data_IF_117515099569
#
_entry.id   IF_117515099569
#
_cell.length_a   1.000
_cell.length_b   1.000
_cell.length_c   1.000
_cell.angle_alpha   90.00
_cell.angle_beta   90.00
_cell.angle_gamma   90.00
#
_symmetry.space_group_name_H-M   'P 1'
#
loop_
_entity.id
_entity.type
_entity.pdbx_description
1 polymer ?
#
# COMPACT_ATOMS: atom_id res chain seq x y z
N UNK A 1 -46.48 -9.78 31.64
CA UNK A 1 -46.13 -11.11 31.24
C UNK A 1 -44.86 -10.98 32.06
N UNK A 2 -44.19 -11.70 33.09
CA UNK A 2 -43.67 -12.00 33.40
C UNK A 2 -42.36 -12.82 33.05
N UNK A 3 -40.95 -12.99 32.70
CA UNK A 3 -39.98 -13.22 32.17
C UNK A 3 -40.27 -14.94 33.07
N UNK A 4 -40.22 -16.28 32.11
CA UNK A 4 -40.44 -17.41 32.78
C UNK A 4 -39.09 -17.80 34.13
N UNK A 5 -39.44 -18.11 34.86
CA UNK A 5 -38.77 -18.82 35.66
C UNK A 5 -37.81 -19.54 35.48
N UNK A 6 -36.26 -19.38 34.86
CA UNK A 6 -35.45 -20.14 34.25
C UNK A 6 -34.60 -20.94 35.50
N UNK A 7 -35.21 -22.81 35.35
CA UNK A 7 -33.95 -23.54 36.34
C UNK A 7 -33.07 -23.35 36.72
N UNK A 8 -32.49 -24.14 37.52
CA UNK A 8 -31.12 -24.39 37.59
C UNK A 8 -30.47 -25.24 36.78
N UNK A 9 -31.20 -26.38 36.19
CA UNK A 9 -30.24 -27.36 34.96
C UNK A 9 -30.08 -26.20 33.38
N UNK A 10 -31.58 -25.37 33.53
CA UNK A 10 -31.78 -25.07 32.13
C UNK A 10 -30.68 -23.98 32.29
N UNK A 11 -30.30 -23.48 33.51
CA UNK A 11 -29.11 -22.61 33.46
C UNK A 11 -27.73 -22.93 33.41
N UNK A 12 -27.42 -24.07 33.87
CA UNK A 12 -25.86 -24.57 33.79
C UNK A 12 -25.88 -25.22 32.16
N UNK A 13 -27.57 -25.67 31.61
CA UNK A 13 -26.82 -25.95 30.19
C UNK A 13 -26.84 -25.10 29.39
N UNK A 14 -26.92 -23.67 29.69
CA UNK A 14 -26.31 -22.71 28.74
C UNK A 14 -25.24 -21.89 28.68
N UNK A 15 -24.10 -21.40 28.41
CA UNK A 15 -22.69 -21.22 28.10
C UNK A 15 -22.25 -22.02 28.63
N UNK A 16 -22.00 -23.25 28.84
CA UNK A 16 -21.60 -24.59 29.63
C UNK A 16 -20.38 -24.14 29.90
N UNK A 17 -18.99 -23.91 29.35
CA UNK A 17 -17.42 -23.30 29.36
C UNK A 17 -18.00 -22.09 30.52
N UNK A 18 -18.54 -21.20 30.01
CA UNK A 18 -18.33 -20.15 30.70
C UNK A 18 -18.99 -20.07 32.54
N UNK A 19 -20.04 -20.97 32.30
CA UNK A 19 -20.70 -21.61 33.69
C UNK A 19 -20.06 -21.96 34.77
N UNK A 20 -18.87 -23.24 34.01
CA UNK A 20 -18.41 -23.77 34.62
C UNK A 20 -17.22 -23.75 35.28
N UNK A 21 -16.20 -22.59 34.00
CA UNK A 21 -15.08 -21.61 34.74
C UNK A 21 -15.38 -20.77 35.95
N UNK A 22 -16.53 -20.63 35.75
CA UNK A 22 -17.31 -19.05 36.88
C UNK A 22 -17.52 -20.22 37.94
N UNK A 23 -18.04 -20.98 37.96
CA UNK A 23 -18.67 -21.75 39.86
C UNK A 23 -17.03 -22.31 40.15
N UNK A 24 -16.60 -23.07 39.12
CA UNK A 24 -14.77 -23.34 39.86
C UNK A 24 -14.23 -21.98 40.78
N UNK A 25 -14.39 -21.04 39.90
CA UNK A 25 -13.56 -20.07 40.33
C UNK A 25 -14.46 -19.52 41.76
N UNK A 26 -15.93 -19.13 41.73
CA UNK A 26 -16.62 -18.65 43.01
C UNK A 26 -16.41 -20.02 44.25
N UNK A 27 -16.34 -21.32 43.78
CA UNK A 27 -15.90 -21.92 44.81
C UNK A 27 -14.68 -21.88 45.19
N UNK A 28 -13.55 -21.52 44.86
CA UNK A 28 -12.08 -21.25 45.32
C UNK A 28 -12.27 -19.75 46.18
N UNK A 29 -12.69 -18.82 45.78
CA UNK A 29 -13.18 -17.39 45.90
C UNK A 29 -13.16 -17.65 48.13
N UNK A 30 -12.54 -16.73 48.23
CA UNK A 30 -12.74 -16.92 50.20
C UNK A 30 -14.01 -15.93 50.05
N UNK A 31 -14.47 -15.20 49.47
CA UNK A 31 -15.98 -14.64 49.60
C UNK A 31 -16.93 -15.44 48.23
N UNK A 32 -16.88 -16.48 48.20
CA UNK A 32 -17.58 -17.12 47.08
C UNK A 32 -18.71 -17.42 47.81
N UNK A 33 -20.04 -17.60 47.05
CA UNK A 33 -21.65 -18.53 47.43
C UNK A 33 -21.12 -19.51 47.43
N UNK A 34 -20.18 -20.16 46.90
CA UNK A 34 -20.44 -21.86 46.44
C UNK A 34 -19.18 -21.89 47.13
N UNK A 35 -18.82 -23.49 47.63
CA UNK A 35 -18.03 -24.65 47.81
C UNK A 35 -17.87 -25.62 47.74
N UNK A 36 -16.86 -26.63 47.38
CA UNK A 36 -16.64 -27.57 46.96
C UNK A 36 -16.02 -28.97 48.18
N UNK A 37 -17.23 -29.75 47.92
CA UNK A 37 -16.80 -30.84 49.52
C UNK A 37 -15.89 -32.43 48.30
N UNK A 38 -15.22 -32.22 47.61
CA UNK A 38 -14.99 -33.34 46.67
C UNK A 38 -15.82 -34.26 45.90
N UNK A 39 -17.41 -34.02 46.18
CA UNK A 39 -18.69 -34.54 45.76
C UNK A 39 -19.24 -33.72 44.83
N UNK A 40 -19.88 -32.73 45.71
CA UNK A 40 -20.82 -32.03 44.81
C UNK A 40 -20.46 -30.05 45.54
N UNK A 41 -21.30 -29.25 44.45
CA UNK A 41 -20.93 -28.07 45.02
C UNK A 41 -21.96 -27.60 45.84
N UNK A 42 -22.09 -26.77 46.69
CA UNK A 42 -23.15 -26.37 47.89
C UNK A 42 -22.83 -25.44 48.38
N UNK A 43 -24.00 -24.57 49.15
CA UNK A 43 -24.01 -22.77 49.32
C UNK A 43 -23.17 -23.02 50.87
N UNK A 44 -22.07 -21.94 50.92
CA UNK A 44 -20.91 -21.98 52.12
C UNK A 44 -21.43 -21.43 53.12
N UNK A 45 -22.59 -20.36 52.99
CA UNK A 45 -23.72 -20.14 54.01
C UNK A 45 -24.85 -21.06 54.05
N UNK A 46 -25.13 -21.61 54.79
CA UNK A 46 -26.20 -22.72 54.94
C UNK A 46 -27.95 -21.98 55.29
N UNK A 47 -28.58 -21.55 54.28
CA UNK A 47 -30.27 -20.93 54.85
C UNK A 47 -30.65 -22.45 55.75
N UNK A 48 -31.03 -21.82 56.56
CA UNK A 48 -31.86 -22.55 57.65
C UNK A 48 -32.77 -23.41 56.81
N UNK A 49 -33.39 -24.82 56.70
CA UNK A 49 -34.29 -25.22 56.55
C UNK A 49 -35.37 -24.96 54.81
N UNK A 50 -34.50 -24.66 53.58
CA UNK A 50 -34.84 -24.77 52.41
C UNK A 50 -34.92 -25.79 51.51
N UNK A 51 -35.92 -25.80 50.64
CA UNK A 51 -35.67 -26.57 49.26
C UNK A 51 -34.54 -26.66 49.00
N UNK A 52 -33.75 -27.80 48.57
CA UNK A 52 -32.59 -27.48 47.92
C UNK A 52 -33.06 -28.06 45.98
N UNK A 53 -32.70 -27.27 45.27
CA UNK A 53 -32.28 -27.82 43.52
C UNK A 53 -30.99 -28.02 43.47
N UNK A 54 -31.27 -28.89 42.44
CA UNK A 54 -29.67 -29.43 41.99
C UNK A 54 -29.91 -29.32 40.35
N UNK A 55 -28.77 -29.85 40.08
CA UNK A 55 -28.03 -29.91 38.51
C UNK A 55 -26.96 -30.12 38.35
N UNK A 56 -27.10 -30.78 37.45
CA UNK A 56 -25.47 -31.37 36.62
C UNK A 56 -25.00 -30.63 35.70
N UNK A 57 -23.77 -29.87 36.10
CA UNK A 57 -22.84 -29.30 34.98
C UNK A 57 -21.87 -30.38 34.00
N UNK A 58 -21.20 -29.20 33.14
CA UNK A 58 -20.95 -30.11 32.00
C UNK A 58 -19.55 -30.95 32.09
N UNK A 59 -18.69 -30.78 33.11
CA UNK A 59 -17.62 -31.50 33.88
C UNK A 59 -18.34 -32.66 34.63
N UNK A 60 -19.64 -32.99 34.51
CA UNK A 60 -20.29 -34.40 34.87
C UNK A 60 -20.34 -33.98 36.68
N UNK A 61 -20.27 -32.95 37.81
CA UNK A 61 -20.32 -32.95 38.97
C UNK A 61 -21.79 -32.14 39.09
N UNK A 62 -22.36 -32.16 40.31
CA UNK A 62 -23.63 -31.96 40.62
C UNK A 62 -23.50 -30.54 41.48
N UNK A 63 -24.31 -29.80 41.60
CA UNK A 63 -24.39 -28.51 41.94
C UNK A 63 -26.07 -28.13 42.65
N UNK A 64 -25.63 -28.46 44.49
CA UNK A 64 -26.70 -28.18 45.20
C UNK A 64 -26.62 -26.82 45.65
N UNK A 65 -28.33 -26.27 45.13
CA UNK A 65 -28.43 -25.20 45.60
C UNK A 65 -29.82 -24.56 46.41
N UNK A 66 -29.52 -23.55 47.45
CA UNK A 66 -31.15 -23.08 47.87
C UNK A 66 -31.97 -22.20 46.47
N UNK A 67 -32.95 -21.59 46.63
CA UNK A 67 -33.19 -20.94 45.81
C UNK A 67 -32.71 -19.33 45.86
N UNK A 68 -32.16 -19.09 46.91
CA UNK A 68 -31.86 -17.53 47.13
C UNK A 68 -30.33 -17.38 46.53
N UNK A 69 -29.46 -18.70 46.96
CA UNK A 69 -28.11 -18.74 46.81
C UNK A 69 -28.37 -18.67 44.98
N UNK A 70 -28.99 -19.56 44.59
CA UNK A 70 -29.33 -19.64 43.09
C UNK A 70 -29.67 -18.53 42.10
N UNK A 71 -30.29 -17.17 42.77
CA UNK A 71 -30.22 -16.19 42.49
C UNK A 71 -29.41 -14.85 42.63
N UNK A 72 -28.52 -15.21 43.74
CA UNK A 72 -27.55 -14.40 44.09
C UNK A 72 -26.25 -15.17 42.51
N UNK A 73 -26.05 -15.97 42.75
CA UNK A 73 -25.54 -16.99 41.86
C UNK A 73 -25.74 -16.33 40.37
N UNK A 74 -26.81 -16.43 39.67
CA UNK A 74 -26.87 -15.88 38.56
C UNK A 74 -26.46 -14.05 38.55
N UNK A 75 -26.75 -14.08 39.70
CA UNK A 75 -26.50 -12.08 39.81
C UNK A 75 -24.76 -11.86 39.53
N UNK A 76 -24.14 -12.71 39.78
CA UNK A 76 -22.50 -12.64 39.89
C UNK A 76 -22.45 -13.15 38.81
N UNK A 77 -22.42 -14.11 38.17
CA UNK A 77 -22.47 -14.68 36.42
C UNK A 77 -22.47 -13.58 35.43
N UNK A 78 -23.71 -12.90 35.58
CA UNK A 78 -24.51 -12.17 34.78
C UNK A 78 -22.79 -11.04 35.01
N UNK A 79 -22.40 -10.85 36.06
CA UNK A 79 -21.70 -9.38 36.11
C UNK A 79 -20.26 -9.41 35.49
N UNK A 80 -19.91 -10.69 35.79
CA UNK A 80 -18.69 -11.75 35.01
C UNK A 80 -18.57 -11.30 33.54
N UNK A 81 -19.41 -12.33 32.65
CA UNK A 81 -20.18 -12.12 31.61
C UNK A 81 -20.29 -11.44 30.86
N UNK A 82 -20.55 -9.67 31.60
CA UNK A 82 -20.49 -8.51 30.93
C UNK A 82 -19.18 -7.93 30.90
N UNK A 83 -17.96 -8.40 32.43
CA UNK A 83 -17.28 -7.90 32.21
C UNK A 83 -16.16 -8.42 31.18
N UNK A 84 -16.15 -9.81 30.84
CA UNK A 84 -15.21 -10.43 29.37
C UNK A 84 -15.56 -10.04 28.62
N UNK A 85 -17.36 -9.51 28.25
CA UNK A 85 -17.72 -9.13 26.75
C UNK A 85 -17.03 -7.82 26.21
N UNK A 86 -16.60 -6.92 27.76
CA UNK A 86 -16.44 -5.51 28.01
C UNK A 86 -15.19 -4.95 28.19
N UNK A 87 -14.20 -6.45 27.98
CA UNK A 87 -12.59 -6.64 28.75
C UNK A 87 -11.73 -5.63 27.75
N UNK A 88 -11.93 -5.30 26.48
CA UNK A 88 -11.24 -5.08 25.80
C UNK A 88 -11.90 -3.71 25.22
N UNK A 89 -12.58 -3.26 25.42
CA UNK A 89 -13.61 -1.98 25.51
C UNK A 89 -13.59 -0.50 26.63
N UNK A 90 -12.57 0.20 25.59
CA UNK A 90 -12.31 1.60 26.55
C UNK A 90 -13.93 2.41 26.31
N UNK A 91 -13.95 2.37 27.98
CA UNK A 91 -15.55 3.27 28.01
C UNK A 91 -14.43 4.98 27.91
N UNK A 92 -15.66 5.88 26.81
CA UNK A 92 -15.49 6.85 26.76
C UNK A 92 -16.64 7.27 26.39
N UNK A 93 -16.73 8.79 26.97
CA UNK A 93 -18.03 9.67 27.14
C UNK A 93 -17.90 10.92 26.28
N UNK A 94 -18.98 11.14 25.55
CA UNK A 94 -18.79 12.01 24.69
C UNK A 94 -20.02 12.98 25.09
N UNK A 95 -20.14 14.23 24.39
CA UNK A 95 -21.05 15.97 24.34
C UNK A 95 -21.26 15.98 22.77
N UNK A 96 -22.52 15.82 22.47
CA UNK A 96 -23.18 15.99 21.23
C UNK A 96 -23.88 16.72 20.98
N UNK A 97 -24.03 17.77 19.95
CA UNK A 97 -25.02 18.43 20.21
C UNK A 97 -26.34 17.54 19.66
N UNK A 98 -27.73 18.59 20.47
CA UNK A 98 -28.98 18.01 19.84
C UNK A 98 -29.45 17.46 19.02
N UNK A 99 -29.01 18.40 17.90
CA UNK A 99 -28.95 18.21 16.37
C UNK A 99 -28.23 17.26 15.60
N UNK A 100 -27.05 16.50 16.64
CA UNK A 100 -26.18 15.70 16.24
C UNK A 100 -26.39 14.36 16.90
N UNK A 101 -26.93 14.70 17.91
CA UNK A 101 -27.81 13.10 18.81
C UNK A 101 -28.81 12.71 17.76
N UNK A 102 -30.02 13.75 17.20
CA UNK A 102 -30.77 13.15 16.46
C UNK A 102 -30.72 12.33 14.97
N UNK A 103 -29.53 13.31 14.66
CA UNK A 103 -29.01 11.98 13.19
C UNK A 103 -28.43 10.71 13.51
N UNK A 104 -27.47 10.72 14.77
CA UNK A 104 -27.35 9.52 14.83
C UNK A 104 -28.31 8.53 15.61
N UNK A 105 -29.15 8.59 16.57
CA UNK A 105 -30.42 8.11 16.36
C UNK A 105 -30.67 7.35 15.28
N UNK A 106 -31.45 8.70 14.14
CA UNK A 106 -31.78 8.44 12.95
C UNK A 106 -31.02 7.28 12.25
N UNK A 107 -29.76 7.50 12.01
CA UNK A 107 -28.63 6.52 11.75
C UNK A 107 -29.11 5.15 12.02
N UNK A 108 -28.82 5.20 13.47
CA UNK A 108 -28.76 4.01 14.60
C UNK A 108 -30.28 2.81 13.76
N UNK A 109 -31.71 3.87 14.03
CA UNK A 109 -32.70 3.04 13.61
C UNK A 109 -32.69 2.67 11.96
N UNK A 110 -32.30 3.33 10.99
CA UNK A 110 -32.23 3.08 9.85
C UNK A 110 -31.20 1.64 9.52
N UNK A 111 -30.42 1.89 10.39
CA UNK A 111 -29.09 0.56 10.44
C UNK A 111 -29.87 -0.80 11.18
N UNK A 112 -30.90 -0.56 11.96
CA UNK A 112 -31.04 -1.39 12.89
C UNK A 112 -29.85 -1.41 13.96
N UNK A 113 -29.30 -0.72 14.25
CA UNK A 113 -28.41 -1.01 15.08
C UNK A 113 -28.62 -0.92 16.14
N UNK A 114 -28.04 -2.33 17.40
CA UNK A 114 -28.56 -2.40 18.88
C UNK A 114 -27.90 -1.06 19.72
N UNK A 115 -26.82 -0.27 19.24
CA UNK A 115 -26.08 1.01 19.87
C UNK A 115 -25.50 2.21 19.03
N UNK A 116 -25.69 3.36 20.03
CA UNK A 116 -25.21 4.00 19.26
C UNK A 116 -23.74 4.17 19.04
N UNK A 117 -23.09 3.66 19.94
CA UNK A 117 -21.46 3.52 20.10
C UNK A 117 -21.11 3.07 18.21
N UNK A 118 -22.30 2.35 17.81
CA UNK A 118 -21.30 1.27 16.64
C UNK A 118 -21.99 2.21 15.17
N UNK A 119 -22.65 3.39 15.41
CA UNK A 119 -22.89 4.51 14.65
C UNK A 119 -21.10 5.44 14.59
N UNK A 120 -20.95 5.62 15.63
CA UNK A 120 -19.87 6.59 15.63
C UNK A 120 -18.42 5.59 15.56
N UNK A 121 -18.51 4.25 15.79
CA UNK A 121 -17.42 3.32 15.27
C UNK A 121 -17.05 3.57 13.52
N UNK A 122 -18.40 3.37 13.09
CA UNK A 122 -18.39 3.37 11.30
C UNK A 122 -18.15 4.38 10.66
N UNK A 123 -18.74 5.49 11.44
CA UNK A 123 -18.63 7.10 10.69
C UNK A 123 -17.28 7.15 10.22
N UNK A 124 -16.49 6.81 11.86
CA UNK A 124 -15.02 6.86 12.22
C UNK A 124 -14.15 6.15 11.18
N UNK A 125 -14.78 5.05 10.73
CA UNK A 125 -13.76 4.30 9.97
C UNK A 125 -14.00 4.01 8.65
N UNK A 126 -15.49 5.04 8.15
CA UNK A 126 -15.51 5.82 7.40
C UNK A 126 -14.24 6.58 6.92
N UNK A 127 -14.40 7.62 8.13
CA UNK A 127 -13.70 9.22 7.72
C UNK A 127 -12.58 8.89 7.76
N UNK A 128 -11.75 7.50 8.08
CA UNK A 128 -10.12 7.37 8.03
C UNK A 128 -10.45 6.32 6.49
N UNK A 129 -11.03 5.69 6.15
CA UNK A 129 -10.90 4.91 4.38
C UNK A 129 -10.87 6.00 4.18
N UNK A 130 -11.94 7.32 3.92
CA UNK A 130 -12.11 8.16 2.87
C UNK A 130 -10.48 9.29 2.62
N UNK A 131 -10.63 9.74 3.81
CA UNK A 131 -8.87 10.22 4.00
C UNK A 131 -7.82 8.97 3.39
N UNK A 132 -7.42 7.88 3.59
CA UNK A 132 -6.47 7.15 3.25
C UNK A 132 -6.42 7.20 1.73
N UNK A 133 -7.50 7.45 0.92
CA UNK A 133 -7.88 6.98 -0.43
C UNK A 133 -7.71 8.51 -1.29
N UNK A 134 -8.11 9.45 -0.69
CA UNK A 134 -7.73 10.73 -1.13
C UNK A 134 -6.38 11.16 -1.00
N UNK A 135 -5.11 10.66 -0.18
CA UNK A 135 -4.27 11.13 0.21
C UNK A 135 -3.48 9.80 -0.97
N UNK A 136 -3.96 8.53 -1.46
CA UNK A 136 -3.59 7.62 -2.93
C UNK A 136 -4.06 8.49 -3.82
N UNK A 137 -5.30 8.94 -4.17
CA UNK A 137 -5.49 9.82 -5.34
C UNK A 137 -4.71 10.90 -5.68
N UNK A 138 -4.14 11.71 -4.23
CA UNK A 138 -3.04 12.59 -4.86
C UNK A 138 -1.92 12.65 -4.88
N UNK A 139 -1.43 10.96 -4.31
CA UNK A 139 -0.41 10.61 -4.88
C UNK A 139 0.28 10.19 -6.30
N UNK A 140 -1.11 9.61 -6.52
CA UNK A 140 -1.72 8.82 -8.11
C UNK A 140 -1.15 10.28 -9.04
N UNK A 141 -2.23 11.41 -8.66
CA UNK A 141 -2.15 12.17 -9.78
C UNK A 141 -0.89 13.03 -9.89
N UNK A 142 -0.08 13.29 -8.90
CA UNK A 142 1.04 13.64 -9.11
C UNK A 142 2.26 12.50 -9.65
N UNK A 143 2.35 11.35 -9.64
CA UNK A 143 2.90 10.30 -10.21
C UNK A 143 2.72 10.43 -11.84
N UNK A 144 1.22 10.89 -11.76
CA UNK A 144 1.08 11.01 -13.18
C UNK A 144 1.33 12.17 -14.26
N UNK A 145 1.67 12.95 -13.44
CA UNK A 145 2.23 14.62 -13.54
C UNK A 145 3.73 13.91 -14.16
N UNK A 146 4.30 13.77 -13.19
CA UNK A 146 5.65 13.03 -13.25
C UNK A 146 6.28 12.06 -14.67
N UNK A 147 5.11 10.90 -14.80
CA UNK A 147 5.28 10.22 -15.93
C UNK A 147 5.08 10.91 -17.27
N UNK A 148 4.13 11.91 -17.14
CA UNK A 148 4.23 12.76 -19.03
C UNK A 148 5.18 13.30 -18.96
N UNK A 149 5.98 13.78 -18.08
CA UNK A 149 7.28 14.90 -18.19
C UNK A 149 8.22 13.90 -18.50
N UNK A 150 7.86 12.70 -18.31
CA UNK A 150 9.19 11.56 -18.59
C UNK A 150 9.08 11.63 -20.08
N UNK A 151 7.96 11.22 -20.01
CA UNK A 151 7.67 10.89 -21.39
C UNK A 151 7.96 11.80 -22.77
N UNK A 152 7.95 12.77 -22.02
CA UNK A 152 8.06 14.10 -23.25
C UNK A 152 9.23 14.19 -23.01
N UNK A 153 10.00 14.37 -21.93
CA UNK A 153 12.00 14.10 -22.15
C UNK A 153 12.68 12.83 -22.82
N UNK A 154 11.71 11.80 -22.64
CA UNK A 154 12.15 10.66 -23.97
C UNK A 154 11.70 11.11 -25.13
N UNK A 155 11.08 11.43 -25.40
CA UNK A 155 10.34 11.74 -26.79
C UNK A 155 11.23 13.01 -27.78
N UNK A 156 11.81 14.05 -26.87
CA UNK A 156 12.58 15.04 -27.28
C UNK A 156 14.00 14.01 -27.18
N UNK A 157 14.73 13.36 -26.43
CA UNK A 157 16.06 12.73 -26.74
C UNK A 157 16.26 11.72 -28.03
N UNK A 158 14.79 10.74 -28.09
CA UNK A 158 14.90 10.08 -28.78
C UNK A 158 15.00 10.84 -30.46
N UNK A 159 14.42 11.97 -30.64
CA UNK A 159 14.25 12.90 -31.67
C UNK A 159 15.63 13.56 -31.78
N UNK A 160 16.69 13.60 -30.67
CA UNK A 160 17.99 14.04 -31.04
C UNK A 160 18.93 12.65 -31.26
N UNK A 161 18.39 11.74 -30.84
CA UNK A 161 19.07 10.41 -31.28
C UNK A 161 19.19 10.35 -32.73
N UNK A 162 17.68 10.39 -33.34
CA UNK A 162 17.50 10.33 -34.71
C UNK A 162 18.40 11.17 -35.47
N UNK A 163 18.41 12.65 -35.48
CA UNK A 163 19.45 13.74 -35.91
C UNK A 163 20.34 13.90 -35.86
N UNK A 164 20.67 12.96 -34.93
CA UNK A 164 22.25 12.83 -34.62
C UNK A 164 22.77 11.42 -35.89
N UNK A 165 21.81 10.28 -36.26
CA UNK A 165 22.12 9.29 -36.97
C UNK A 165 21.68 9.89 -38.12
N UNK A 166 21.05 10.71 -38.43
CA UNK A 166 21.14 11.21 -40.31
C UNK A 166 22.21 12.28 -40.47
N UNK A 167 23.02 13.04 -39.61
CA UNK A 167 23.58 13.40 -39.76
C UNK A 167 25.22 12.59 -39.75
N UNK A 168 24.97 11.62 -39.13
CA UNK A 168 26.24 10.30 -39.49
C UNK A 168 26.30 9.70 -40.51
N UNK A 169 24.64 9.08 -41.09
CA UNK A 169 24.85 8.80 -42.47
C UNK A 169 25.18 9.37 -43.41
N UNK A 170 25.20 10.65 -43.57
CA UNK A 170 24.97 12.03 -44.25
C UNK A 170 27.21 12.18 -44.08
N UNK A 171 27.46 12.15 -43.13
CA UNK A 171 28.82 11.79 -43.10
C UNK A 171 29.54 10.71 -43.33
N UNK A 172 29.34 9.34 -43.45
CA UNK A 172 29.55 8.64 -43.97
C UNK A 172 29.46 8.16 -45.59
N UNK A 173 28.49 9.12 -46.08
CA UNK A 173 28.33 8.95 -47.51
C UNK A 173 29.58 10.21 -47.94
N UNK A 174 29.99 10.93 -47.32
CA UNK A 174 31.07 12.36 -48.22
C UNK A 174 32.26 11.52 -47.97
N UNK A 175 32.21 10.97 -46.72
CA UNK A 175 33.93 9.85 -46.54
C UNK A 175 33.75 8.94 -47.66
N UNK A 176 33.11 8.31 -47.65
CA UNK A 176 33.10 7.43 -49.30
C UNK A 176 32.97 8.45 -50.80
N UNK A 177 32.60 9.38 -50.50
CA UNK A 177 33.09 10.13 -51.82
C UNK A 177 34.50 10.26 -52.01
N UNK A 178 34.87 10.90 -50.74
CA UNK A 178 36.12 11.24 -50.45
C UNK A 178 37.29 10.46 -50.64
N UNK A 179 36.81 9.39 -50.05
CA UNK A 179 37.58 8.34 -50.43
C UNK A 179 37.63 7.48 -52.23
N UNK A 180 36.84 7.57 -52.72
CA UNK A 180 36.22 7.48 -54.21
C UNK A 180 37.50 8.54 -55.53
N UNK A 181 37.25 9.73 -54.51
CA UNK A 181 38.06 10.74 -55.06
C UNK A 181 39.56 10.55 -55.28
N UNK A 182 39.89 10.33 -53.69
CA UNK A 182 41.51 9.83 -53.40
C UNK A 182 41.73 8.61 -54.52
N UNK A 183 41.03 7.84 -54.62
CA UNK A 183 41.61 6.63 -55.16
C UNK A 183 41.57 6.84 -57.08
N UNK A 184 41.18 8.07 -57.27
CA UNK A 184 41.24 8.30 -58.72
C UNK A 184 42.09 9.04 -58.61
N UNK A 185 42.20 9.99 -58.00
CA UNK A 185 43.79 10.99 -58.19
C UNK A 185 44.74 9.99 -58.08
N UNK A 186 44.99 9.15 -57.10
CA UNK A 186 46.26 7.78 -56.71
C UNK A 186 46.38 7.28 -58.20
N UNK A 187 45.32 6.84 -58.76
CA UNK A 187 45.55 5.95 -60.19
C UNK A 187 45.93 7.00 -61.03
N UNK A 188 45.72 8.17 -61.23
CA UNK A 188 46.21 9.42 -62.69
C UNK A 188 47.41 9.77 -62.10
N UNK A 189 48.03 9.98 -60.72
CA UNK A 189 49.18 10.02 -60.58
C UNK A 189 50.13 9.28 -60.69
N UNK A 190 49.66 7.68 -60.46
CA UNK A 190 50.23 6.63 -61.03
C UNK A 190 50.59 6.90 -62.80
N UNK A 191 49.68 7.15 -63.37
CA UNK A 191 49.66 6.94 -64.80
C UNK A 191 50.25 7.94 -65.41
N UNK A 192 50.67 9.14 -64.47
CA UNK A 192 51.28 10.19 -65.14
C UNK A 192 52.83 9.84 -65.02
N UNK A 193 52.76 9.50 -63.58
CA UNK A 193 54.18 9.31 -63.02
C UNK A 193 55.19 7.77 -64.04
N UNK A 194 53.97 7.16 -64.84
CA UNK A 194 54.63 5.64 -65.49
C UNK A 194 55.03 6.60 -67.24
N UNK A 195 54.12 7.87 -67.59
CA UNK A 195 53.83 8.39 -68.86
C UNK A 195 55.40 9.50 -68.47
N UNK A 196 55.97 10.10 -67.33
CA UNK A 196 57.23 10.98 -67.54
C UNK A 196 58.31 9.91 -67.47
N UNK A 197 58.28 9.12 -66.72
CA UNK A 197 59.34 7.84 -66.84
C UNK A 197 59.39 7.00 -68.21
N UNK A 198 58.71 7.35 -69.06
CA UNK A 198 58.46 6.70 -70.29
C UNK A 198 59.35 7.81 -71.79
N UNK A 199 58.98 8.76 -71.10
CA UNK A 199 59.44 9.91 -71.75
C UNK A 199 60.82 10.54 -71.09
N UNK A 200 61.33 10.00 -70.34
CA UNK A 200 62.63 10.43 -69.83
C UNK A 200 63.09 11.90 -69.15
N UNK A 201 61.41 12.18 -68.64
CA UNK A 201 61.25 13.58 -68.36
C UNK A 201 61.33 13.70 -66.64
N UNK A 202 62.64 13.75 -66.17
CA UNK A 202 62.60 14.35 -65.01
C UNK A 202 61.72 15.19 -64.18
N UNK A 203 61.14 14.98 -63.19
CA UNK A 203 60.44 16.22 -63.00
C UNK A 203 60.75 15.87 -60.94
N UNK A 204 61.18 17.11 -61.04
CA UNK A 204 61.57 17.43 -59.39
C UNK A 204 59.93 17.77 -58.51
N UNK A 205 59.84 16.55 -57.27
CA UNK A 205 58.78 16.94 -56.46
C UNK A 205 58.55 18.46 -56.66
N UNK A 206 57.32 19.12 -56.24
CA UNK A 206 57.20 20.44 -56.18
C UNK A 206 57.27 20.93 -54.70
N UNK A 207 58.39 22.09 -54.10
CA UNK A 207 58.75 22.54 -52.82
C UNK A 207 57.08 23.22 -52.96
N UNK A 208 56.34 22.09 -52.38
CA UNK A 208 55.06 22.93 -51.55
C UNK A 208 55.27 23.49 -50.11
N UNK A 209 55.29 24.69 -50.04
CA UNK A 209 55.53 25.56 -49.07
C UNK A 209 54.25 25.13 -47.85
N UNK A 210 54.41 24.79 -46.52
CA UNK A 210 53.71 24.26 -45.55
C UNK A 210 52.57 25.08 -45.60
N UNK A 211 52.77 26.54 -45.65
CA UNK A 211 51.87 26.99 -45.03
C UNK A 211 50.72 27.46 -46.23
N UNK A 212 51.37 27.15 -47.32
CA UNK A 212 49.99 26.87 -48.54
C UNK A 212 49.11 25.55 -48.52
N UNK A 213 49.89 24.64 -48.22
CA UNK A 213 49.05 23.19 -47.65
C UNK A 213 47.94 22.87 -46.64
N UNK A 214 48.93 24.06 -45.24
CA UNK A 214 47.78 24.09 -44.80
C UNK A 214 46.88 25.17 -44.83
N UNK A 215 46.76 26.20 -45.22
CA UNK A 215 45.62 26.84 -46.12
C UNK A 215 45.04 26.32 -46.64
N UNK A 216 45.25 25.45 -47.76
CA UNK A 216 44.20 24.46 -48.19
C UNK A 216 43.79 23.49 -47.48
N UNK A 217 44.21 22.80 -46.49
CA UNK A 217 43.44 21.93 -45.61
C UNK A 217 42.59 22.98 -45.02
N UNK A 218 42.68 23.72 -44.64
CA UNK A 218 41.59 25.16 -43.86
C UNK A 218 40.78 24.97 -44.84
N UNK A 219 40.71 25.31 -46.20
CA UNK A 219 39.67 26.05 -46.91
C UNK A 219 38.81 24.47 -47.41
N UNK A 220 39.32 23.56 -47.39
CA UNK A 220 38.87 21.90 -47.11
C UNK A 220 37.95 21.51 -45.73
N UNK A 221 38.69 22.13 -45.20
CA UNK A 221 37.77 21.92 -43.90
C UNK A 221 36.68 23.01 -43.56
N UNK A 222 36.84 24.25 -43.53
CA UNK A 222 35.42 24.92 -43.87
C UNK A 222 34.44 24.56 -45.01
N UNK A 223 34.49 24.07 -46.18
CA UNK A 223 33.47 23.57 -47.17
C UNK A 223 33.12 21.86 -46.34
N UNK A 224 34.17 21.41 -45.66
CA UNK A 224 33.11 20.54 -45.31
C UNK A 224 32.40 20.62 -44.05
N UNK A 225 32.83 21.28 -43.16
CA UNK A 225 31.60 22.24 -42.08
C UNK A 225 30.39 21.88 -42.19
N UNK A 226 29.19 21.14 -41.53
CA UNK A 226 28.08 21.00 -42.07
C UNK A 226 27.25 22.44 -42.10
N UNK A 227 26.57 22.46 -42.95
CA UNK A 227 26.20 24.02 -42.75
C UNK A 227 24.82 24.14 -41.83
N UNK A 228 25.27 24.92 -40.77
CA UNK A 228 24.79 25.04 -39.89
C UNK A 228 23.50 25.82 -40.43
N UNK A 229 21.95 25.45 -40.24
CA UNK A 229 21.12 26.28 -40.49
C UNK A 229 20.96 26.83 -39.18
N UNK A 230 21.14 28.33 -39.17
CA UNK A 230 21.16 29.01 -38.25
C UNK A 230 19.36 29.47 -38.25
N UNK A 231 18.15 29.63 -36.68
CA UNK A 231 17.31 29.41 -37.22
C UNK A 231 16.52 31.13 -37.53
N UNK A 232 17.43 32.38 -38.39
CA UNK A 232 16.74 33.20 -38.74
C UNK A 232 16.45 32.93 -39.91
N UNK A 233 16.30 31.67 -40.66
CA UNK A 233 16.21 31.42 -42.40
C UNK A 233 14.71 31.00 -42.25
N UNK A 234 13.77 31.12 -41.00
CA UNK A 234 12.41 30.84 -41.19
C UNK A 234 11.09 31.73 -40.55
N UNK A 235 11.69 33.40 -41.62
CA UNK A 235 10.72 34.36 -41.37
C UNK A 235 10.20 34.69 -42.74
#
# INVERSE_FOLDING_TARGET
MGRPKLSLQEWCNADQKLKLDFIEQESQRSGGLIQWNGNYYFPRVMASQRTTISAQLSNHKTIHLNSECFEKLKSRYRTIKKKQKDSGLIKKQYQFKPKTVDKIKKIQQNNSWSREEVVIENLINNYIGWAFIDEKRTQLETNKKHLKLLTTQIDEKQNEINDLNSKNNTLDKKIEQLIKKLAQISLLEGYYKDILLQQEISVTEPDIKEEILEEKIHQIKEQLKPKTFSLEDFD
#
